data_IF_906531990285
#
_entry.id   IF_906531990285
#
_cell.length_a   1.000
_cell.length_b   1.000
_cell.length_c   1.000
_cell.angle_alpha   90.00
_cell.angle_beta   90.00
_cell.angle_gamma   90.00
#
_symmetry.space_group_name_H-M   'P 1'
#
loop_
_entity.id
_entity.type
_entity.pdbx_description
1 polymer ?
#
# COMPACT_ATOMS: atom_id res chain seq x y z
N UNK A 1 -10.73 12.24 -8.30
CA UNK A 1 -9.06 12.85 -9.16
C UNK A 1 -9.22 12.07 -10.49
N UNK A 2 -8.49 13.01 -11.54
CA UNK A 2 -8.16 12.51 -12.83
C UNK A 2 -7.04 12.54 -13.04
N UNK A 3 -6.02 11.65 -13.82
CA UNK A 3 -4.68 11.36 -14.24
C UNK A 3 -4.86 11.10 -15.77
N UNK A 4 -4.78 11.71 -16.64
CA UNK A 4 -4.85 11.56 -18.38
C UNK A 4 -6.06 10.67 -18.55
N UNK A 5 -6.38 9.45 -18.66
CA UNK A 5 -7.40 8.59 -19.17
C UNK A 5 -7.75 8.10 -17.63
N UNK A 6 -7.16 7.95 -16.73
CA UNK A 6 -7.77 7.17 -15.61
C UNK A 6 -8.21 8.48 -14.40
N UNK A 7 -9.29 7.78 -14.49
CA UNK A 7 -10.02 8.16 -12.99
C UNK A 7 -9.31 7.53 -11.78
N UNK A 8 -9.57 8.26 -10.76
CA UNK A 8 -8.93 8.26 -9.78
C UNK A 8 -9.81 7.93 -8.30
N UNK A 9 -9.79 6.58 -7.30
CA UNK A 9 -10.59 6.67 -6.02
C UNK A 9 -9.95 6.14 -5.28
N UNK A 10 -10.37 6.88 -4.00
CA UNK A 10 -9.86 6.15 -2.55
C UNK A 10 -10.41 4.91 -2.22
N UNK A 11 -10.05 3.81 -1.83
CA UNK A 11 -10.62 2.66 -1.36
C UNK A 11 -10.29 2.26 0.01
N UNK A 12 -11.07 2.73 1.11
CA UNK A 12 -10.64 2.54 2.42
C UNK A 12 -11.19 0.99 2.50
N UNK A 13 -10.69 -0.08 3.04
CA UNK A 13 -10.60 -1.44 3.09
C UNK A 13 -10.77 -1.67 4.60
N UNK A 14 -10.55 -1.83 5.50
CA UNK A 14 -9.84 -1.71 6.81
C UNK A 14 -9.33 -0.36 7.85
N UNK A 15 -9.82 -0.46 8.52
CA UNK A 15 -8.94 0.02 9.96
C UNK A 15 -8.52 -0.68 11.13
N UNK A 16 -7.12 -0.67 11.13
CA UNK A 16 -5.96 -1.01 12.17
C UNK A 16 -5.13 -0.62 12.84
N UNK A 17 -4.45 -1.19 13.61
CA UNK A 17 -3.66 -0.51 14.75
C UNK A 17 -1.97 -1.38 14.68
N UNK A 18 -1.17 -0.61 14.40
CA UNK A 18 0.59 -1.31 14.68
C UNK A 18 1.26 -0.45 16.11
N UNK A 19 1.94 -1.41 16.36
CA UNK A 19 2.90 -0.59 17.83
C UNK A 19 3.71 0.29 16.77
N UNK A 20 3.29 1.82 17.84
CA UNK A 20 4.11 2.89 16.81
C UNK A 20 5.42 3.05 17.40
N UNK A 21 6.19 2.34 17.97
CA UNK A 21 7.31 1.90 18.77
C UNK A 21 8.33 1.22 17.13
N UNK A 22 7.64 0.61 16.18
CA UNK A 22 7.66 -0.32 15.42
C UNK A 22 7.67 0.44 14.22
N UNK A 23 6.27 1.21 14.08
CA UNK A 23 6.37 2.11 12.86
C UNK A 23 7.05 3.27 12.78
N UNK A 24 7.52 3.84 14.01
CA UNK A 24 8.36 4.67 13.81
C UNK A 24 10.08 4.24 14.48
N UNK A 25 10.26 3.07 14.00
CA UNK A 25 11.52 2.58 14.49
C UNK A 25 12.43 3.53 15.79
N UNK A 26 13.67 4.43 15.15
CA UNK A 26 14.69 5.45 16.52
C UNK A 26 14.35 6.46 16.41
N UNK A 27 13.21 6.54 16.28
CA UNK A 27 12.62 7.92 16.67
C UNK A 27 11.49 7.76 17.86
N UNK A 28 12.46 8.87 18.86
CA UNK A 28 11.57 8.58 20.25
C UNK A 28 9.95 8.65 20.49
N UNK A 29 9.41 8.30 21.62
CA UNK A 29 7.71 7.93 21.70
C UNK A 29 7.63 9.87 22.19
N UNK A 30 8.05 10.27 22.67
CA UNK A 30 8.06 11.74 22.99
C UNK A 30 7.93 12.64 21.53
N UNK A 31 8.55 12.17 20.29
CA UNK A 31 8.67 12.76 19.36
C UNK A 31 7.31 12.51 18.22
N UNK A 32 7.77 11.46 17.73
CA UNK A 32 6.66 11.01 17.15
C UNK A 32 5.16 10.59 17.63
N UNK A 33 4.91 10.84 18.54
CA UNK A 33 3.53 10.50 19.31
C UNK A 33 3.07 11.99 19.30
N UNK A 34 3.63 13.21 18.93
CA UNK A 34 3.59 14.26 18.69
C UNK A 34 2.14 14.58 17.56
N UNK A 35 2.44 13.62 16.29
CA UNK A 35 1.97 13.47 14.90
C UNK A 35 1.41 12.52 15.23
N UNK A 36 1.34 11.68 15.56
CA UNK A 36 0.70 10.37 15.69
C UNK A 36 0.22 9.78 17.15
N UNK A 37 -0.86 9.87 17.69
CA UNK A 37 -1.10 9.39 18.66
C UNK A 37 -0.88 8.02 18.98
N UNK A 38 -0.90 7.64 20.26
CA UNK A 38 -1.12 6.01 20.54
C UNK A 38 -2.34 5.42 21.29
N UNK A 39 -2.69 4.29 21.29
CA UNK A 39 -3.58 3.84 22.41
C UNK A 39 -2.80 3.64 23.54
N UNK A 40 -3.23 2.63 24.98
CA UNK A 40 -2.70 2.29 25.64
C UNK A 40 -2.22 0.67 25.52
N UNK A 41 -1.86 0.43 24.54
CA UNK A 41 -0.89 -0.60 24.35
C UNK A 41 -0.28 -0.02 23.18
N UNK A 42 0.07 1.31 22.84
CA UNK A 42 0.78 1.88 22.25
C UNK A 42 0.77 1.50 20.44
N UNK A 43 -0.34 1.32 19.95
CA UNK A 43 -0.81 1.26 18.89
C UNK A 43 -1.16 2.46 18.17
N UNK A 44 -0.99 2.55 17.24
CA UNK A 44 -1.48 3.76 16.15
C UNK A 44 -2.58 3.55 15.18
N UNK A 45 -3.20 4.21 14.95
CA UNK A 45 -4.20 4.47 14.01
C UNK A 45 -4.09 4.41 12.79
N UNK A 46 -4.04 3.12 11.63
CA UNK A 46 -4.11 3.21 10.38
C UNK A 46 -5.10 2.94 9.97
N UNK A 47 -5.64 3.18 8.52
CA UNK A 47 -5.82 2.60 7.62
C UNK A 47 -5.74 1.47 6.35
N UNK A 48 -5.94 0.67 5.73
CA UNK A 48 -5.63 0.23 4.48
C UNK A 48 -6.35 1.17 3.11
N UNK A 49 -5.36 1.63 2.77
CA UNK A 49 -6.30 2.61 1.95
C UNK A 49 -5.96 2.11 0.25
N UNK A 50 -6.60 1.13 -0.51
CA UNK A 50 -5.80 1.08 -2.40
C UNK A 50 -7.00 2.28 -2.71
N UNK A 51 -6.03 2.33 -4.09
CA UNK A 51 -6.33 3.24 -5.17
C UNK A 51 -7.00 1.95 -6.55
N UNK A 52 -8.18 2.79 -6.87
CA UNK A 52 -8.63 1.97 -7.99
C UNK A 52 -8.65 3.28 -8.86
N UNK A 53 -8.42 2.71 -10.44
CA UNK A 53 -8.22 3.12 -11.89
C UNK A 53 -8.98 2.66 -12.74
N UNK A 54 -10.06 3.52 -13.03
CA UNK A 54 -10.91 3.25 -14.06
C UNK A 54 -10.65 3.49 -15.44
N UNK A 55 -10.16 3.24 -16.29
CA UNK A 55 -10.48 3.98 -18.15
C UNK A 55 -11.02 2.85 -18.86
N UNK A 56 -11.78 3.51 -19.41
CA UNK A 56 -12.45 2.62 -20.36
C UNK A 56 -13.00 1.28 -19.46
N UNK A 57 -12.84 0.02 -20.05
CA UNK A 57 -13.25 -1.11 -20.05
C UNK A 57 -12.15 -1.73 -18.27
N UNK A 58 -10.68 -1.21 -18.52
CA UNK A 58 -9.85 -1.55 -17.36
C UNK A 58 -10.80 -0.82 -16.19
N UNK A 59 -10.32 -1.52 -14.84
CA UNK A 59 -11.12 -1.13 -13.29
C UNK A 59 -9.71 -2.16 -12.78
N UNK A 60 -8.71 -1.28 -12.03
CA UNK A 60 -7.20 -1.78 -11.52
C UNK A 60 -7.46 -1.27 -10.27
N UNK A 61 -7.01 -2.33 -9.54
CA UNK A 61 -6.39 -1.96 -7.87
C UNK A 61 -5.13 -1.83 -7.55
N UNK A 62 -5.00 -0.67 -7.26
CA UNK A 62 -3.74 -1.01 -6.05
C UNK A 62 -3.61 -1.14 -4.69
N UNK A 63 -2.96 -2.68 -4.31
CA UNK A 63 -3.48 -3.25 -3.09
C UNK A 63 -4.99 -3.35 -2.48
N UNK A 64 -4.96 -4.13 -1.73
CA UNK A 64 -6.16 -4.83 -1.41
C UNK A 64 -6.55 -4.51 0.45
N UNK A 65 -5.55 -4.47 1.02
CA UNK A 65 -5.70 -4.32 2.50
C UNK A 65 -5.70 -5.82 3.40
N UNK A 66 -6.07 -5.52 4.72
CA UNK A 66 -5.95 -6.37 5.49
C UNK A 66 -6.97 -7.88 5.34
N UNK A 67 -8.02 -7.51 4.23
CA UNK A 67 -8.91 -8.99 3.91
C UNK A 67 -9.57 -9.35 5.35
N UNK A 68 -10.49 -10.30 5.44
CA UNK A 68 -11.32 -10.76 6.33
C UNK A 68 -11.03 -11.88 7.12
N UNK A 69 -9.80 -12.69 6.08
CA UNK A 69 -9.31 -13.82 7.04
C UNK A 69 -8.81 -14.05 8.29
N UNK A 70 -9.48 -12.84 9.24
CA UNK A 70 -8.43 -12.79 10.68
C UNK A 70 -9.06 -13.47 11.72
N UNK A 71 -8.09 -14.48 12.23
CA UNK A 71 -8.84 -15.20 13.97
C UNK A 71 -8.75 -14.27 15.14
N UNK A 72 -9.69 -14.33 15.75
CA UNK A 72 -10.03 -13.25 16.85
C UNK A 72 -8.52 -12.48 17.69
N UNK A 73 -8.26 -13.79 17.82
CA UNK A 73 -6.34 -13.38 18.35
C UNK A 73 -5.62 -12.23 17.86
N UNK A 74 -5.86 -12.56 16.20
CA UNK A 74 -4.94 -11.41 15.27
C UNK A 74 -5.55 -9.86 15.67
N UNK A 75 -7.28 -9.88 15.19
CA UNK A 75 -8.32 -8.81 15.05
C UNK A 75 -7.65 -8.11 16.17
N UNK A 76 -7.68 -8.44 17.53
CA UNK A 76 -7.50 -7.26 18.94
C UNK A 76 -5.83 -7.33 18.90
N UNK A 77 -4.99 -8.33 18.33
CA UNK A 77 -3.30 -7.86 18.61
C UNK A 77 -3.12 -6.36 17.76
N UNK A 78 -4.08 -6.50 16.48
CA UNK A 78 -3.85 -5.80 15.11
C UNK A 78 -4.79 -4.40 15.24
N UNK A 79 -5.93 -4.78 16.07
CA UNK A 79 -6.79 -3.67 16.07
C UNK A 79 -7.54 -3.92 14.56
N UNK A 80 -8.13 -4.79 13.84
CA UNK A 80 -8.30 -5.19 12.70
C UNK A 80 -9.77 -4.94 13.28
N UNK A 81 -10.71 -3.76 12.39
CA UNK A 81 -12.17 -3.76 12.32
C UNK A 81 -12.41 -3.51 10.40
N UNK A 82 -12.96 -4.82 10.47
CA UNK A 82 -13.39 -4.82 8.88
C UNK A 82 -15.15 -4.49 8.96
N UNK A 83 -15.99 -4.04 10.26
CA UNK A 83 -17.35 -4.30 10.07
C UNK A 83 -17.60 -2.92 9.60
N UNK A 84 -16.90 -1.65 9.74
CA UNK A 84 -17.48 -0.73 9.52
C UNK A 84 -16.70 -0.56 7.67
N UNK A 85 -15.20 -1.08 7.36
CA UNK A 85 -14.71 -0.77 6.09
C UNK A 85 -14.70 -2.66 5.19
N UNK A 86 -14.99 -2.61 3.79
CA UNK A 86 -14.60 -3.89 3.57
C UNK A 86 -14.32 -3.39 2.30
N UNK A 87 -13.35 -3.86 1.31
CA UNK A 87 -13.55 -4.02 -0.04
C UNK A 87 -14.76 -3.68 -0.82
N UNK A 88 -15.35 -4.87 -0.81
CA UNK A 88 -16.99 -4.76 -1.57
C UNK A 88 -17.86 -3.77 -1.39
N UNK A 89 -18.00 -3.05 0.31
CA UNK A 89 -18.21 -1.99 1.04
C UNK A 89 -18.31 -0.70 0.07
N UNK A 90 -16.65 -0.55 -0.04
CA UNK A 90 -16.13 0.87 -0.09
C UNK A 90 -16.07 0.62 -2.10
N UNK A 91 -15.61 -0.34 -2.92
CA UNK A 91 -16.38 -0.35 -4.27
C UNK A 91 -17.58 0.32 -4.37
N UNK A 92 -18.35 -1.10 -3.25
CA UNK A 92 -20.22 -0.46 -4.34
C UNK A 92 -20.54 1.06 -3.75
N UNK A 93 -19.64 1.89 -2.81
CA UNK A 93 -19.69 3.60 -3.13
C UNK A 93 -20.02 4.43 -4.46
N UNK A 94 -18.86 3.66 -5.29
CA UNK A 94 -18.98 4.48 -6.65
C UNK A 94 -19.07 2.99 -7.73
N UNK A 95 -20.48 2.38 -6.97
CA UNK A 95 -20.57 1.49 -8.03
C UNK A 95 -20.05 0.05 -8.60
N UNK A 96 -19.15 0.07 -8.30
CA UNK A 96 -18.29 -1.24 -8.60
C UNK A 96 -18.44 -2.26 -8.04
N UNK A 97 -18.28 -3.37 -8.16
CA UNK A 97 -18.44 -4.95 -7.83
C UNK A 97 -16.43 -5.30 -7.73
N UNK A 98 -16.63 -6.72 -6.76
CA UNK A 98 -15.32 -7.08 -7.17
C UNK A 98 -15.00 -8.19 -8.23
N UNK A 99 -16.17 -8.24 -9.28
CA UNK A 99 -16.29 -8.82 -10.36
C UNK A 99 -16.28 -7.83 -11.33
N UNK A 100 -16.01 -6.49 -11.20
CA UNK A 100 -15.49 -5.57 -11.94
C UNK A 100 -13.93 -5.38 -12.07
N UNK A 101 -13.30 -5.91 -11.22
CA UNK A 101 -11.69 -5.52 -11.36
C UNK A 101 -11.11 -6.37 -12.49
N UNK A 102 -10.42 -5.95 -13.08
CA UNK A 102 -9.66 -6.37 -14.13
C UNK A 102 -8.34 -7.13 -13.88
N UNK A 103 -7.72 -5.82 -12.88
CA UNK A 103 -6.22 -6.17 -12.98
C UNK A 103 -6.32 -5.72 -11.12
N UNK A 104 -5.53 -6.54 -10.53
CA UNK A 104 -4.95 -5.78 -9.14
C UNK A 104 -3.66 -6.16 -9.37
N UNK A 105 -2.76 -4.66 -8.96
CA UNK A 105 -1.24 -4.50 -8.66
C UNK A 105 -1.27 -4.50 -7.34
N UNK A 106 0.13 -5.81 -6.92
CA UNK A 106 0.51 -6.05 -5.45
C UNK A 106 1.62 -5.12 -5.10
N UNK A 107 1.77 -4.30 -4.54
CA UNK A 107 3.10 -3.31 -4.24
C UNK A 107 3.84 -4.37 -3.58
N UNK A 108 3.28 -5.46 -2.73
CA UNK A 108 4.37 -6.69 -2.26
C UNK A 108 3.16 -7.13 -1.04
N UNK A 109 3.56 -8.36 -1.33
CA UNK A 109 2.62 -9.45 -0.65
C UNK A 109 2.61 -9.11 1.09
N UNK A 110 2.82 -8.54 1.58
CA UNK A 110 2.60 -8.38 3.52
C UNK A 110 1.23 -8.47 3.25
N UNK A 111 0.98 -9.13 4.97
CA UNK A 111 -0.72 -9.12 4.67
C UNK A 111 -1.38 -8.09 4.46
N UNK A 112 -1.11 -7.00 4.89
CA UNK A 112 -2.25 -5.45 5.07
C UNK A 112 -1.99 -4.68 4.03
N UNK A 113 -1.40 -5.14 2.86
CA UNK A 113 -1.20 -4.91 1.24
C UNK A 113 -2.62 -6.01 0.43
N UNK A 114 -1.52 -7.26 0.93
CA UNK A 114 -3.09 -8.42 0.18
C UNK A 114 -3.37 -9.34 0.36
N UNK A 115 -4.11 -9.12 1.78
CA UNK A 115 -4.96 -9.84 2.38
C UNK A 115 -6.27 -10.05 1.90
N UNK A 116 -6.79 -8.93 1.30
CA UNK A 116 -7.79 -8.22 0.47
C UNK A 116 -8.23 -9.72 -0.87
N UNK A 117 -6.74 -9.74 -1.38
CA UNK A 117 -6.74 -10.94 -2.72
C UNK A 117 -7.32 -12.19 -2.58
N UNK A 118 -7.47 -12.53 -1.51
CA UNK A 118 -8.47 -13.58 -1.04
C UNK A 118 -9.46 -13.39 -0.32
N UNK A 119 -10.54 -14.03 -0.33
CA UNK A 119 -11.65 -14.46 0.90
C UNK A 119 -11.90 -15.77 0.90
N UNK A 120 -12.73 -16.12 2.12
CA UNK A 120 -13.25 -17.28 2.62
C UNK A 120 -14.80 -17.32 2.49
N UNK A 121 -15.20 -18.57 1.29
CA UNK A 121 -16.47 -18.77 0.62
C UNK A 121 -16.97 -20.17 0.77
N UNK A 122 -18.03 -20.56 1.63
CA UNK A 122 -18.53 -21.62 1.55
C UNK A 122 -16.89 -23.12 2.71
N UNK A 123 -16.29 -22.17 3.79
CA UNK A 123 -15.19 -22.78 4.02
C UNK A 123 -14.03 -22.53 3.19
N UNK A 124 -14.15 -21.96 1.71
CA UNK A 124 -12.64 -22.05 1.19
C UNK A 124 -12.02 -20.93 1.30
N UNK A 125 -10.71 -20.70 0.79
CA UNK A 125 -10.28 -19.77 0.11
C UNK A 125 -10.33 -19.89 -1.17
N UNK A 126 -11.20 -18.36 -1.83
CA UNK A 126 -11.10 -18.19 -3.09
C UNK A 126 -10.54 -17.09 -3.48
N UNK A 127 -10.28 -16.65 -4.56
CA UNK A 127 -10.16 -15.39 -5.19
C UNK A 127 -11.05 -14.15 -5.08
N UNK A 128 -10.82 -12.90 -4.22
CA UNK A 128 -11.81 -12.16 -4.40
C UNK A 128 -12.33 -11.13 -5.60
N UNK A 129 -11.57 -11.22 -6.87
CA UNK A 129 -11.43 -10.33 -7.62
C UNK A 129 -11.28 -11.86 -8.58
N UNK A 130 -12.43 -12.39 -8.85
CA UNK A 130 -12.52 -13.46 -9.76
C UNK A 130 -11.94 -13.35 -11.53
N UNK A 131 -12.50 -12.15 -11.92
CA UNK A 131 -11.84 -11.78 -12.91
C UNK A 131 -10.70 -11.23 -13.20
N UNK A 132 -9.72 -10.51 -12.49
CA UNK A 132 -9.03 -10.28 -12.18
C UNK A 132 -7.15 -10.92 -12.66
N UNK A 133 -6.54 -10.30 -13.01
CA UNK A 133 -4.86 -10.49 -12.95
C UNK A 133 -4.36 -9.97 -11.50
N UNK A 134 -3.34 -10.44 -11.41
CA UNK A 134 -2.47 -10.18 -9.91
C UNK A 134 -1.15 -10.20 -10.21
N UNK A 135 -0.50 -8.97 -10.40
CA UNK A 135 0.87 -8.20 -10.73
C UNK A 135 1.60 -8.12 -9.65
N UNK A 136 2.47 -8.96 -10.26
CA UNK A 136 3.55 -9.04 -8.09
C UNK A 136 5.02 -8.85 -8.94
N UNK A 137 5.99 -8.19 -8.66
CA UNK A 137 7.12 -7.97 -8.77
C UNK A 137 7.88 -9.42 -9.04
N UNK A 138 8.89 -9.43 -9.47
CA UNK A 138 9.52 -11.20 -9.67
C UNK A 138 10.35 -10.94 -7.95
N UNK A 139 11.16 -10.50 -7.74
CA UNK A 139 11.87 -10.17 -6.21
C UNK A 139 11.16 -10.49 -4.94
N UNK A 140 9.80 -9.55 -5.34
CA UNK A 140 9.07 -9.83 -3.95
C UNK A 140 8.56 -11.17 -3.99
N UNK A 141 8.02 -11.77 -5.16
CA UNK A 141 7.29 -13.07 -5.08
C UNK A 141 8.44 -14.11 -5.10
N UNK A 142 9.24 -14.25 -5.41
CA UNK A 142 10.76 -14.82 -4.61
C UNK A 142 10.76 -14.95 -3.14
N UNK A 143 11.05 -13.65 -2.78
CA UNK A 143 10.79 -13.72 -1.39
C UNK A 143 10.10 -13.77 -0.86
N UNK A 144 8.36 -13.82 -0.98
CA UNK A 144 7.76 -14.17 0.09
C UNK A 144 6.92 -15.67 0.05
N UNK A 145 8.11 -16.62 -1.41
CA UNK A 145 8.22 -17.91 -1.06
C UNK A 145 9.32 -18.48 -0.14
N UNK A 146 10.07 -17.50 0.06
CA UNK A 146 11.06 -17.91 0.93
C UNK A 146 11.76 -16.76 1.98
N UNK A 147 10.98 -16.84 2.97
CA UNK A 147 10.64 -15.39 3.54
C UNK A 147 12.15 -15.84 4.78
N UNK A 148 12.73 -14.40 5.01
CA UNK A 148 13.61 -14.28 6.76
C UNK A 148 12.63 -14.60 7.32
N UNK A 149 13.33 -14.91 8.40
CA UNK A 149 12.78 -15.35 9.78
C UNK A 149 12.44 -13.90 10.63
N UNK A 150 12.53 -13.06 9.91
CA UNK A 150 12.49 -11.20 10.22
C UNK A 150 11.04 -10.94 9.71
N UNK A 151 10.97 -11.48 8.43
CA UNK A 151 9.73 -10.70 7.51
C UNK A 151 8.51 -11.81 7.30
N UNK A 152 9.51 -13.46 7.82
CA UNK A 152 7.93 -14.41 7.20
C UNK A 152 6.66 -14.26 7.95
N UNK A 153 6.36 -13.47 9.12
CA UNK A 153 5.13 -13.03 9.79
C UNK A 153 4.74 -12.11 9.38
N UNK A 154 5.19 -11.53 8.05
CA UNK A 154 4.11 -10.49 7.29
C UNK A 154 3.90 -11.46 6.37
N UNK A 155 3.61 -12.79 5.66
CA UNK A 155 3.89 -13.30 4.23
C UNK A 155 2.87 -14.09 4.76
N UNK A 156 1.71 -14.15 4.64
CA UNK A 156 0.19 -15.05 4.45
C UNK A 156 0.34 -15.83 3.34
N UNK A 157 0.73 -16.91 2.90
CA UNK A 157 0.47 -18.07 1.66
C UNK A 157 -0.76 -17.82 1.25
N UNK A 158 -1.99 -17.88 2.09
CA UNK A 158 -3.27 -17.60 1.66
C UNK A 158 -3.61 -16.81 0.92
N UNK A 159 -2.80 -15.52 0.93
CA UNK A 159 -2.91 -14.64 0.29
C UNK A 159 -2.90 -14.60 -1.44
N UNK A 160 -2.27 -15.81 -1.80
CA UNK A 160 -1.86 -15.18 -2.77
C UNK A 160 -1.77 -16.90 -3.76
N UNK A 161 -1.88 -18.01 -2.98
CA UNK A 161 -1.35 -19.72 -3.41
C UNK A 161 -2.11 -19.41 -4.19
N UNK A 162 -3.75 -19.30 -3.90
CA UNK A 162 -5.00 -19.95 -4.49
C UNK A 162 -4.62 -19.03 -6.18
N UNK A 163 -4.75 -18.11 -5.99
CA UNK A 163 -4.09 -17.03 -7.09
C UNK A 163 -3.51 -17.78 -7.86
N UNK A 164 -2.30 -18.25 -7.39
CA UNK A 164 -0.86 -19.09 -8.74
C UNK A 164 -1.30 -20.39 -8.97
N UNK A 165 -1.87 -20.91 -8.18
CA UNK A 165 -2.97 -21.93 -9.14
C UNK A 165 -3.59 -22.35 -9.48
N UNK A 166 -4.26 -21.25 -9.61
CA UNK A 166 -5.49 -21.07 -10.97
C UNK A 166 -4.76 -19.86 -12.04
N UNK A 167 -4.03 -19.61 -12.11
CA UNK A 167 -2.96 -19.06 -12.89
C UNK A 167 -2.92 -17.49 -13.25
N UNK A 168 -3.91 -17.18 -12.19
CA UNK A 168 -3.75 -15.71 -12.20
C UNK A 168 -2.63 -14.65 -12.16
N UNK A 169 -2.03 -15.08 -11.29
CA UNK A 169 -0.57 -14.40 -10.99
C UNK A 169 0.40 -13.77 -12.32
N UNK A 170 0.89 -12.63 -12.69
CA UNK A 170 1.47 -12.46 -13.46
C UNK A 170 2.73 -11.66 -12.87
N UNK A 171 3.63 -12.29 -13.30
CA UNK A 171 5.12 -11.58 -12.52
C UNK A 171 5.56 -10.63 -13.69
N UNK A 172 5.99 -9.92 -13.13
CA UNK A 172 6.53 -8.43 -13.42
C UNK A 172 7.93 -8.00 -13.13
N UNK A 173 8.92 -8.78 -14.23
CA UNK A 173 10.53 -8.38 -14.51
C UNK A 173 11.15 -7.16 -14.73
N UNK A 174 11.87 -6.37 -13.80
CA UNK A 174 12.19 -5.04 -14.07
C UNK A 174 11.36 -3.83 -13.71
N UNK A 175 11.65 -2.50 -14.54
CA UNK A 175 10.92 -1.31 -14.35
C UNK A 175 10.04 -1.32 -15.55
N UNK A 176 9.46 -2.69 -16.25
CA UNK A 176 8.87 -2.67 -17.30
C UNK A 176 7.39 -2.22 -16.99
N UNK A 177 6.64 -1.07 -18.37
CA UNK A 177 5.35 -0.45 -18.34
C UNK A 177 4.38 -1.89 -18.66
N UNK A 178 3.97 -2.12 -17.75
CA UNK A 178 2.95 -3.70 -17.68
C UNK A 178 1.37 -3.16 -18.41
N UNK A 179 1.40 -2.29 -17.50
CA UNK A 179 -0.28 -1.69 -17.95
C UNK A 179 0.03 0.04 -18.88
N UNK A 180 -0.83 -0.03 -20.04
CA UNK A 180 -0.70 1.69 -20.28
C UNK A 180 -0.78 2.78 -19.03
N UNK A 181 0.04 3.38 -19.03
CA UNK A 181 -0.27 5.09 -18.71
C UNK A 181 0.45 4.58 -16.97
N UNK A 182 0.65 3.58 -16.56
CA UNK A 182 1.02 3.26 -15.17
C UNK A 182 2.92 2.44 -15.22
N UNK A 183 3.83 3.39 -15.13
CA UNK A 183 5.04 3.17 -14.37
C UNK A 183 5.30 2.51 -13.27
N UNK A 184 6.05 2.03 -13.13
CA UNK A 184 6.53 1.68 -12.05
C UNK A 184 8.04 1.23 -11.46
N UNK A 185 8.33 1.70 -10.28
CA UNK A 185 9.76 1.89 -9.59
C UNK A 185 9.51 1.15 -8.77
N UNK A 186 11.08 0.41 -8.67
CA UNK A 186 11.26 -0.71 -7.16
C UNK A 186 11.88 -0.27 -6.66
N UNK A 187 12.04 -0.65 -5.28
CA UNK A 187 12.55 -0.39 -3.63
C UNK A 187 12.96 -1.57 -3.09
N UNK A 188 14.11 -1.39 -2.28
CA UNK A 188 14.81 -2.89 -1.88
C UNK A 188 14.83 -2.72 -0.52
N UNK A 189 14.43 -1.26 0.39
CA UNK A 189 14.86 -1.18 1.86
C UNK A 189 13.56 -1.76 2.51
N UNK A 190 12.54 -1.55 2.42
CA UNK A 190 11.63 -1.99 3.19
C UNK A 190 11.19 -3.55 2.95
N UNK A 191 11.20 -4.03 1.88
CA UNK A 191 10.82 -5.73 1.68
C UNK A 191 11.47 -5.71 0.12
N UNK A 192 12.27 -6.76 -0.10
CA UNK A 192 12.95 -6.72 -2.05
C UNK A 192 11.86 -7.27 -2.64
N UNK A 193 12.01 -5.70 -3.71
CA UNK A 193 11.27 -5.66 -4.78
C UNK A 193 10.02 -4.75 -4.36
N UNK A 194 10.01 -4.19 -3.57
CA UNK A 194 7.87 -3.47 -3.33
C UNK A 194 8.24 -2.48 -4.72
N UNK A 195 6.81 -2.84 -5.38
CA UNK A 195 6.95 -1.97 -6.61
C UNK A 195 5.77 -0.84 -6.17
N UNK A 196 6.27 0.25 -6.23
CA UNK A 196 5.46 1.57 -6.71
C UNK A 196 4.86 1.97 -7.79
N UNK A 197 3.35 1.56 -8.30
CA UNK A 197 2.88 2.30 -9.34
C UNK A 197 2.89 4.02 -9.72
N UNK A 198 3.35 4.22 -10.60
CA UNK A 198 3.69 5.75 -10.52
C UNK A 198 2.28 5.76 -11.79
N UNK A 199 1.50 6.78 -11.65
CA UNK A 199 0.03 6.77 -12.72
C UNK A 199 0.61 8.24 -12.59
N UNK A 200 1.17 8.48 -14.34
CA UNK A 200 1.37 9.84 -15.12
C UNK A 200 0.61 10.42 -16.38
N UNK A 201 0.17 11.57 -16.66
CA UNK A 201 -0.23 12.13 -18.20
C UNK A 201 0.98 12.88 -18.57
N UNK A 202 2.51 13.04 -18.04
CA UNK A 202 2.90 13.93 -18.65
C UNK A 202 2.73 15.72 -17.82
N UNK A 203 1.79 15.78 -17.12
CA UNK A 203 1.67 17.19 -16.47
C UNK A 203 1.22 16.79 -14.96
N UNK A 204 0.68 16.01 -14.94
CA UNK A 204 0.41 15.58 -13.67
C UNK A 204 0.69 13.68 -13.34
N UNK A 205 1.33 13.82 -12.04
CA UNK A 205 1.80 12.11 -11.50
C UNK A 205 1.74 12.14 -10.51
N UNK A 206 1.29 11.03 -9.70
CA UNK A 206 0.65 10.27 -8.62
C UNK A 206 1.79 8.95 -8.56
N UNK A 207 2.73 9.36 -7.19
CA UNK A 207 3.71 8.45 -6.60
C UNK A 207 3.21 7.65 -5.72
N UNK A 208 2.60 6.52 -5.97
CA UNK A 208 1.93 5.56 -5.16
C UNK A 208 2.98 4.88 -3.53
N UNK A 209 2.67 5.77 -2.75
CA UNK A 209 4.30 5.48 -2.05
C UNK A 209 4.14 3.92 -0.92
N UNK A 210 3.32 3.31 -0.84
CA UNK A 210 3.10 2.01 -0.24
C UNK A 210 4.31 1.92 1.02
N UNK A 211 5.21 0.74 1.79
CA UNK A 211 5.56 1.02 2.91
C UNK A 211 6.96 1.75 3.10
N UNK A 212 6.94 2.40 1.81
CA UNK A 212 8.66 3.46 2.03
C UNK A 212 8.03 4.83 2.40
N UNK A 213 6.51 4.93 2.21
CA UNK A 213 6.10 6.08 2.94
C UNK A 213 4.60 5.83 3.74
N UNK A 214 4.68 5.25 4.19
CA UNK A 214 3.12 4.14 4.83
C UNK A 214 2.17 5.63 5.33
N UNK A 215 2.80 6.39 6.17
CA UNK A 215 2.00 7.83 6.68
C UNK A 215 2.49 9.31 6.09
N UNK A 216 1.93 9.82 6.13
CA UNK A 216 2.33 11.50 5.82
C UNK A 216 3.71 11.96 6.80
N UNK A 217 3.40 11.39 7.93
CA UNK A 217 4.58 11.13 9.06
C UNK A 217 5.85 11.09 9.04
N UNK A 218 5.68 9.92 7.77
CA UNK A 218 6.94 9.38 7.51
C UNK A 218 8.13 9.99 6.29
N UNK A 219 7.22 11.06 5.84
CA UNK A 219 8.19 11.92 4.95
C UNK A 219 9.30 12.01 5.21
N UNK A 220 10.09 12.79 6.55
CA UNK A 220 11.37 13.08 6.65
C UNK A 220 12.14 11.52 6.71
N UNK A 221 13.30 11.97 5.88
CA UNK A 221 14.12 10.69 5.52
C UNK A 221 14.61 9.68 6.60
N UNK A 222 14.81 10.24 7.75
CA UNK A 222 15.16 9.20 9.01
C UNK A 222 13.82 8.79 9.63
N UNK A 223 12.65 8.89 9.47
CA UNK A 223 11.39 8.23 9.86
C UNK A 223 11.19 7.26 8.90
N UNK A 224 12.00 5.92 9.02
CA UNK A 224 12.02 4.81 8.73
C UNK A 224 11.60 3.75 9.64
N UNK A 225 10.65 2.47 9.55
CA UNK A 225 10.37 1.68 10.30
C UNK A 225 10.95 0.60 10.51
N UNK A 226 11.35 -0.48 11.90
CA UNK A 226 11.68 -1.05 12.32
C UNK A 226 11.10 -2.77 11.51
N UNK A 227 10.23 -2.62 10.85
CA UNK A 227 9.89 -3.63 9.77
C UNK A 227 10.79 -3.41 8.70
N UNK A 228 11.20 -2.65 8.28
CA UNK A 228 11.91 -2.71 7.38
C UNK A 228 13.03 -3.18 7.55
N UNK A 229 13.34 -3.85 6.25
CA UNK A 229 14.66 -5.41 6.15
C UNK A 229 15.69 -4.79 6.29
N UNK A 230 15.87 -3.26 5.47
CA UNK A 230 17.19 -2.80 4.95
C UNK A 230 17.01 -0.97 5.58
N UNK A 231 16.91 -0.49 6.66
CA UNK A 231 16.60 0.54 7.07
C UNK A 231 17.56 1.69 6.37
N UNK A 232 18.40 1.54 6.25
CA UNK A 232 19.42 2.47 5.85
C UNK A 232 19.23 2.59 4.34
N UNK A 233 19.04 1.24 3.58
CA UNK A 233 18.74 1.34 2.42
C UNK A 233 17.33 2.21 2.35
N UNK A 234 16.44 1.95 3.11
CA UNK A 234 15.32 2.94 2.97
C UNK A 234 15.34 4.22 3.03
N UNK A 235 16.24 4.56 3.72
CA UNK A 235 16.55 5.91 3.70
C UNK A 235 16.87 6.64 2.73
N UNK A 236 17.80 5.61 1.75
CA UNK A 236 18.68 6.37 0.75
C UNK A 236 17.78 6.48 -0.74
N UNK A 237 16.76 5.28 -0.37
CA UNK A 237 15.42 5.73 -1.61
C UNK A 237 14.86 6.55 -0.99
N UNK A 238 14.10 6.45 0.23
CA UNK A 238 13.47 7.77 0.05
C UNK A 238 13.61 9.10 -0.39
N UNK A 239 15.42 9.61 0.20
CA UNK A 239 16.30 10.79 -0.23
C UNK A 239 15.74 11.15 -1.65
N UNK A 240 16.25 9.75 -2.50
CA UNK A 240 16.11 9.93 -4.11
C UNK A 240 14.83 10.10 -5.00
N UNK A 241 14.17 9.49 -3.95
CA UNK A 241 12.44 9.82 -4.04
C UNK A 241 12.12 10.84 -4.02
N UNK A 242 12.02 11.57 -2.79
CA UNK A 242 11.65 13.37 -2.18
C UNK A 242 12.40 14.21 -3.33
N UNK A 243 13.47 14.01 -3.31
CA UNK A 243 14.48 14.80 -4.56
C UNK A 243 13.33 14.95 -5.68
N UNK A 244 13.33 13.76 -6.54
CA UNK A 244 12.27 13.52 -7.75
C UNK A 244 10.74 14.57 -7.43
N UNK A 245 9.80 13.65 -6.30
CA UNK A 245 8.56 13.90 -6.61
C UNK A 245 8.47 15.31 -5.83
N UNK A 246 9.46 16.34 -5.36
CA UNK A 246 9.29 17.55 -4.80
C UNK A 246 9.55 18.46 -6.16
N UNK A 247 10.80 18.03 -6.99
CA UNK A 247 11.40 18.92 -8.52
C UNK A 247 10.13 18.77 -9.23
N UNK A 248 9.44 17.62 -9.59
CA UNK A 248 8.75 17.29 -10.43
C UNK A 248 7.19 17.64 -9.86
N UNK A 249 6.92 17.86 -9.00
CA UNK A 249 5.84 18.28 -8.34
C UNK A 249 4.72 17.00 -8.34
N UNK A 250 5.22 15.97 -8.32
CA UNK A 250 4.80 14.25 -8.04
C UNK A 250 3.43 14.73 -6.65
N UNK A 251 1.98 14.00 -6.80
CA UNK A 251 1.30 13.24 -5.57
C UNK A 251 2.15 12.70 -4.74
N UNK A 252 1.72 12.61 -3.70
CA UNK A 252 2.57 11.35 -2.89
C UNK A 252 1.38 10.76 -2.52
N UNK A 253 0.60 9.85 -2.58
CA UNK A 253 -0.62 8.72 -2.37
C UNK A 253 -0.01 7.83 -0.80
N UNK A 254 -0.79 7.88 0.08
CA UNK A 254 -0.58 7.22 1.30
C UNK A 254 -1.64 6.22 1.80
N UNK A 255 -0.50 5.20 1.69
CA UNK A 255 -2.11 3.80 2.31
C UNK A 255 -2.51 3.83 3.67
N UNK A 256 -1.77 4.09 4.45
CA UNK A 256 -1.61 3.95 5.82
C UNK A 256 -1.93 5.44 6.87
N UNK A 257 -2.35 6.61 6.04
CA UNK A 257 -2.37 7.38 7.11
C UNK A 257 -4.03 7.54 6.91
N UNK A 258 -5.04 7.79 7.73
CA UNK A 258 -6.14 7.41 8.07
C UNK A 258 -6.93 9.21 8.01
N UNK A 259 -5.65 10.16 8.04
CA UNK A 259 -6.12 11.39 7.95
C UNK A 259 -5.88 12.01 6.29
N UNK A 260 -4.53 11.71 5.76
CA UNK A 260 -4.39 12.26 4.11
C UNK A 260 -4.22 10.82 3.62
N UNK A 261 -4.83 11.12 2.41
CA UNK A 261 -5.28 10.60 1.08
C UNK A 261 -3.72 10.71 0.39
N UNK A 262 -3.40 11.71 -0.14
CA UNK A 262 -2.07 11.97 -0.44
C UNK A 262 -1.62 13.55 -0.36
N UNK A 263 -0.50 13.90 -0.84
CA UNK A 263 0.01 15.34 -0.77
C UNK A 263 1.13 15.36 -1.34
N UNK A 264 1.55 17.19 -1.75
CA UNK A 264 2.39 17.28 -2.25
C UNK A 264 3.82 17.56 -1.68
N UNK A 265 5.00 17.58 -1.99
CA UNK A 265 6.33 17.56 -0.72
C UNK A 265 7.08 18.82 -0.82
N UNK A 266 7.21 19.32 0.17
CA UNK A 266 8.37 20.46 -0.10
C UNK A 266 9.43 20.39 0.87
N UNK A 267 10.23 21.31 1.08
CA UNK A 267 11.87 21.06 1.68
C UNK A 267 11.80 22.08 2.56
N UNK A 268 12.08 22.59 3.75
CA UNK A 268 12.42 23.57 4.43
C UNK A 268 13.57 22.76 4.96
N UNK A 269 14.65 24.31 5.05
CA UNK A 269 15.88 23.36 5.22
C UNK A 269 16.53 22.52 4.74
N UNK A 270 17.06 21.25 5.47
CA UNK A 270 17.44 20.27 5.27
C UNK A 270 16.54 19.13 5.54
N UNK A 271 15.00 19.45 5.79
CA UNK A 271 13.69 18.53 6.15
C UNK A 271 13.04 18.34 4.91
N UNK A 272 12.42 17.72 4.44
CA UNK A 272 11.52 17.20 3.48
C UNK A 272 9.74 17.34 4.51
N UNK A 273 8.84 17.56 4.31
CA UNK A 273 7.57 17.84 4.40
C UNK A 273 6.65 18.21 3.95
N UNK A 274 5.14 17.43 4.59
CA UNK A 274 4.05 17.89 3.58
C UNK A 274 3.50 18.87 3.80
N UNK A 275 3.05 19.40 2.18
CA UNK A 275 3.19 20.73 1.75
C UNK A 275 1.69 20.96 1.79
N UNK A 276 1.24 20.80 0.99
CA UNK A 276 -0.47 20.69 0.41
C UNK A 276 -0.67 19.43 0.22
N UNK A 277 -2.33 19.10 1.14
CA UNK A 277 -2.79 17.72 0.96
C UNK A 277 -4.06 17.40 -0.60
N UNK A 278 -4.10 17.00 -0.45
CA UNK A 278 -4.40 16.15 -1.98
C UNK A 278 -5.32 15.14 -2.24
N UNK A 279 -7.01 15.64 -2.16
CA UNK A 279 -8.23 14.65 -1.92
C UNK A 279 -8.31 13.90 -2.99
N UNK A 280 -8.18 12.43 -3.57
CA UNK A 280 -8.14 11.75 -4.32
C UNK A 280 -9.85 11.36 -4.86
N UNK A 281 -10.34 11.27 -3.72
CA UNK A 281 -11.97 11.02 -4.13
C UNK A 281 -12.39 11.49 -2.18
N UNK A 282 -13.78 11.43 -2.40
CA UNK A 282 -14.87 11.99 -1.20
C UNK A 282 -15.53 10.75 -1.31
#
# INVERSE_FOLDING_TARGET
MRIGNYNLYSIETSEFGLDGGAMFGIIPKPVWEKQVPSDDLNRIEMVTRSLLLTCDDLKILIDTGNGTKWEEKYKRIYNIDTDRYSIELSLGKYGFSTEDITDVICTHLHFDHVGGNTKIENGKIVPTFPNAKYWVSKENWDLANHPSQKDAGSFMEHDWKVLAENGMVEIVDGHESFIEGIDTYLTYGHTKGLMHPVISDGVQTLFYGADIFPLSAHIPVPWVMSYDVQPVITMQEKEKLLIKIREEGWFLFFEHDPNIQACTVDRLDKHYRMNETVIISE
#
